data_IF_229084337297
#
_entry.id   IF_229084337297
#
_cell.length_a   1.000
_cell.length_b   1.000
_cell.length_c   1.000
_cell.angle_alpha   90.00
_cell.angle_beta   90.00
_cell.angle_gamma   90.00
#
_symmetry.space_group_name_H-M   'P 1'
#
loop_
_entity.id
_entity.type
_entity.pdbx_description
1 polymer ?
#
# COMPACT_ATOMS: atom_id res chain seq x y z
N UNK A 1 -42.45 7.38 45.89
CA UNK A 1 -42.55 8.65 44.59
C UNK A 1 -41.74 9.19 44.29
N UNK A 2 -40.84 10.00 44.88
CA UNK A 2 -39.82 10.95 44.37
C UNK A 2 -38.42 10.57 43.76
N UNK A 3 -38.07 9.15 44.69
CA UNK A 3 -36.92 8.48 44.40
C UNK A 3 -37.12 7.17 43.41
N UNK A 4 -38.29 6.62 43.10
CA UNK A 4 -38.40 5.98 41.99
C UNK A 4 -38.76 6.82 40.37
N UNK A 5 -39.38 8.14 40.38
CA UNK A 5 -39.02 8.70 39.59
C UNK A 5 -37.94 9.18 38.95
N UNK A 6 -37.36 9.37 39.65
CA UNK A 6 -35.47 9.88 39.65
C UNK A 6 -34.77 8.49 38.84
N UNK A 7 -35.36 6.99 39.74
CA UNK A 7 -34.20 6.27 39.34
C UNK A 7 -35.01 5.80 37.83
N UNK A 8 -36.17 6.25 37.45
CA UNK A 8 -36.65 5.83 35.71
C UNK A 8 -36.09 6.97 35.45
N UNK A 9 -36.08 7.86 35.56
CA UNK A 9 -35.41 8.88 34.64
C UNK A 9 -33.92 8.37 34.03
N UNK A 10 -33.03 8.03 35.34
CA UNK A 10 -31.86 7.47 35.12
C UNK A 10 -32.11 6.33 34.66
N UNK A 11 -32.50 5.35 34.39
CA UNK A 11 -32.31 4.27 33.56
C UNK A 11 -32.85 4.61 32.35
N UNK A 12 -33.76 5.63 31.75
CA UNK A 12 -34.35 6.24 30.40
C UNK A 12 -33.20 7.03 29.58
N UNK A 13 -32.24 7.53 30.60
CA UNK A 13 -31.65 8.74 30.00
C UNK A 13 -30.09 7.74 29.43
N UNK A 14 -29.76 6.23 30.33
CA UNK A 14 -28.69 5.30 30.30
C UNK A 14 -28.59 4.66 29.93
N UNK A 15 -28.89 5.20 28.52
CA UNK A 15 -28.79 3.90 27.29
C UNK A 15 -27.10 3.58 26.92
N UNK A 16 -26.65 3.24 27.80
CA UNK A 16 -24.74 2.42 27.39
C UNK A 16 -25.22 2.05 26.24
N UNK A 17 -25.61 0.94 25.59
CA UNK A 17 -25.42 0.37 24.27
C UNK A 17 -26.01 1.31 22.94
N UNK A 18 -26.96 2.36 23.09
CA UNK A 18 -26.62 3.19 21.94
C UNK A 18 -25.60 4.00 21.88
N UNK A 19 -24.92 4.31 23.13
CA UNK A 19 -23.75 5.03 23.28
C UNK A 19 -22.40 4.35 22.31
N UNK A 20 -22.37 3.36 23.16
CA UNK A 20 -21.28 2.53 22.57
C UNK A 20 -21.53 1.87 20.87
N UNK A 21 -22.44 2.35 20.38
CA UNK A 21 -22.78 1.91 19.23
C UNK A 21 -22.81 3.49 18.31
N UNK A 22 -22.77 4.75 19.04
CA UNK A 22 -22.52 5.81 18.40
C UNK A 22 -21.25 6.15 18.27
N UNK A 23 -19.76 5.41 19.24
CA UNK A 23 -18.94 5.36 19.74
C UNK A 23 -18.62 4.64 18.59
N UNK A 24 -18.21 3.50 18.20
CA UNK A 24 -18.17 2.45 17.43
C UNK A 24 -18.16 2.80 15.94
N UNK A 25 -19.59 3.48 15.76
CA UNK A 25 -19.53 4.31 14.34
C UNK A 25 -18.89 5.37 13.75
N UNK A 26 -18.45 6.08 14.93
CA UNK A 26 -16.98 7.45 14.97
C UNK A 26 -16.32 6.48 14.82
N UNK A 27 -15.93 5.83 15.49
CA UNK A 27 -14.21 5.20 15.10
C UNK A 27 -14.34 4.32 13.60
N UNK A 28 -15.47 3.50 13.42
CA UNK A 28 -14.93 2.76 12.01
C UNK A 28 -15.31 4.17 11.13
N UNK A 29 -15.99 5.42 11.11
CA UNK A 29 -15.76 6.35 10.07
C UNK A 29 -14.46 7.25 10.12
N UNK A 30 -13.46 7.20 11.29
CA UNK A 30 -12.17 7.60 11.35
C UNK A 30 -11.25 6.29 10.39
N UNK A 31 -11.51 5.10 10.75
CA UNK A 31 -10.54 4.12 10.11
C UNK A 31 -10.85 4.05 8.45
N UNK A 32 -12.15 4.35 8.24
CA UNK A 32 -12.62 4.16 6.77
C UNK A 32 -12.10 5.82 6.18
N UNK A 33 -11.75 6.87 6.80
CA UNK A 33 -11.28 7.85 6.31
C UNK A 33 -9.73 7.31 5.97
N UNK A 34 -9.18 6.70 6.81
CA UNK A 34 -7.44 6.73 7.08
C UNK A 34 -7.23 5.74 5.74
N UNK A 35 -8.09 4.64 5.43
CA UNK A 35 -7.77 3.70 4.71
C UNK A 35 -7.18 3.98 3.13
N UNK A 36 -7.47 5.28 2.30
CA UNK A 36 -6.93 5.96 1.36
C UNK A 36 -5.72 6.71 0.82
N UNK A 37 -5.76 7.63 2.67
CA UNK A 37 -4.06 7.34 2.75
C UNK A 37 -2.86 6.70 2.66
N UNK A 38 -3.35 5.27 3.49
CA UNK A 38 -2.37 4.07 3.17
C UNK A 38 -2.39 3.67 2.10
N UNK A 39 -3.65 3.67 1.01
CA UNK A 39 -3.40 3.01 -0.56
C UNK A 39 -2.16 4.12 -0.99
N UNK A 40 -2.34 5.34 -0.59
CA UNK A 40 -1.42 6.27 -1.56
C UNK A 40 -0.10 6.23 -1.30
N UNK A 41 -0.05 6.00 0.09
CA UNK A 41 1.46 5.31 0.65
C UNK A 41 2.42 3.92 0.03
N UNK A 42 1.41 3.00 -0.50
CA UNK A 42 1.75 1.98 -0.88
C UNK A 42 2.14 2.29 -2.43
N UNK A 43 1.63 3.23 -3.01
CA UNK A 43 2.31 3.29 -4.47
C UNK A 43 3.86 3.39 -4.90
N UNK A 44 4.84 4.26 -3.67
CA UNK A 44 6.19 4.22 -3.98
C UNK A 44 7.09 2.90 -3.92
N UNK A 45 6.30 1.96 -3.22
CA UNK A 45 6.46 0.43 -3.39
C UNK A 45 6.27 -0.12 -4.45
N UNK A 46 5.26 0.33 -4.93
CA UNK A 46 4.56 -0.66 -6.80
C UNK A 46 5.57 -0.24 -7.27
N UNK A 47 5.68 1.20 -7.62
CA UNK A 47 6.53 1.90 -8.77
C UNK A 47 8.00 1.74 -8.80
N UNK A 48 8.25 1.65 -7.35
CA UNK A 48 9.89 1.49 -7.37
C UNK A 48 10.03 -0.41 -8.42
N UNK A 49 9.42 -0.83 -7.96
CA UNK A 49 9.60 -2.81 -8.25
C UNK A 49 9.71 -2.11 -9.81
N UNK A 50 8.21 -1.61 -10.54
CA UNK A 50 7.81 -1.85 -11.71
C UNK A 50 9.11 -0.77 -12.64
N UNK A 51 9.65 0.22 -12.06
CA UNK A 51 10.64 0.75 -12.76
C UNK A 51 12.26 0.26 -12.67
N UNK A 52 12.61 -0.48 -11.52
CA UNK A 52 13.73 -1.33 -11.39
C UNK A 52 13.90 -2.84 -12.54
N UNK A 53 12.32 -3.43 -12.91
CA UNK A 53 12.31 -4.22 -13.83
C UNK A 53 12.50 -3.67 -14.79
N UNK A 54 11.83 -2.89 -15.48
CA UNK A 54 11.60 -2.20 -17.06
C UNK A 54 13.18 -1.53 -17.00
N UNK A 55 13.41 -1.50 -16.34
CA UNK A 55 14.89 -0.95 -16.59
C UNK A 55 15.83 -1.94 -16.83
N UNK A 56 15.65 -2.79 -16.47
CA UNK A 56 16.72 -3.97 -16.57
C UNK A 56 16.74 -4.60 -17.56
N UNK A 57 15.03 -4.79 -18.17
CA UNK A 57 14.72 -5.45 -19.24
C UNK A 57 15.01 -4.59 -20.74
N UNK A 58 14.53 -2.97 -20.51
CA UNK A 58 14.79 -2.38 -21.33
C UNK A 58 16.70 -2.10 -21.53
N UNK A 59 17.51 -2.32 -20.61
CA UNK A 59 18.78 -2.23 -20.72
C UNK A 59 19.47 -3.84 -21.56
N UNK A 60 18.72 -5.12 -20.88
CA UNK A 60 18.99 -6.08 -21.58
C UNK A 60 18.76 -6.30 -23.20
N UNK A 61 17.67 -5.66 -23.21
CA UNK A 61 16.62 -5.36 -24.98
C UNK A 61 17.79 -4.68 -25.48
N UNK A 62 18.26 -3.80 -24.87
CA UNK A 62 19.38 -2.83 -25.68
C UNK A 62 20.65 -3.63 -25.79
N UNK A 63 20.82 -4.19 -24.93
CA UNK A 63 21.97 -4.96 -24.47
C UNK A 63 22.43 -5.97 -25.91
N UNK A 64 21.22 -6.69 -25.67
CA UNK A 64 21.01 -7.61 -26.79
C UNK A 64 21.17 -7.41 -28.25
N UNK A 65 20.58 -6.65 -28.80
CA UNK A 65 21.17 -5.82 -30.11
C UNK A 65 22.06 -5.96 -30.61
N UNK A 66 21.87 -7.02 -31.90
CA UNK A 66 23.20 -7.91 -32.56
C UNK A 66 24.08 -6.56 -33.42
N UNK A 67 23.90 -5.60 -33.57
CA UNK A 67 24.78 -4.87 -34.18
C UNK A 67 25.39 -4.00 -32.91
N UNK A 68 25.39 -3.57 -31.81
CA UNK A 68 25.16 -2.99 -30.34
C UNK A 68 26.41 -4.70 -29.85
N UNK A 69 26.26 -5.62 -30.26
CA UNK A 69 27.04 -6.86 -29.71
C UNK A 69 28.37 -6.52 -30.69
N UNK A 70 28.71 -6.45 -31.55
CA UNK A 70 29.08 -6.45 -33.05
C UNK A 70 30.19 -5.01 -32.95
N UNK A 71 29.48 -3.83 -32.30
CA UNK A 71 30.16 -2.16 -32.34
C UNK A 71 31.64 -2.80 -31.89
N UNK A 72 33.12 -1.86 -32.91
CA UNK A 72 34.26 -1.67 -32.52
C UNK A 72 34.27 -1.33 -31.21
N UNK A 73 34.84 -1.92 -30.45
CA UNK A 73 35.80 -1.16 -29.04
C UNK A 73 34.35 -1.68 -27.79
N UNK A 74 33.81 -2.47 -27.65
CA UNK A 74 32.58 -2.82 -27.23
C UNK A 74 32.95 -4.17 -26.56
N UNK A 75 33.57 -4.39 -25.44
CA UNK A 75 33.58 -5.67 -24.82
C UNK A 75 32.19 -6.42 -24.62
N UNK A 76 32.45 -7.80 -25.31
CA UNK A 76 31.29 -8.67 -24.69
C UNK A 76 31.14 -8.86 -23.34
N UNK A 77 29.50 -8.53 -22.47
CA UNK A 77 30.14 -8.96 -21.14
C UNK A 77 30.10 -10.23 -20.84
N UNK A 78 30.45 -11.29 -21.90
CA UNK A 78 30.57 -12.55 -21.93
C UNK A 78 31.47 -13.10 -22.14
N UNK A 79 32.34 -12.52 -23.04
CA UNK A 79 33.59 -13.46 -23.86
C UNK A 79 34.71 -13.91 -23.01
N UNK A 80 35.06 -13.78 -21.85
CA UNK A 80 35.45 -14.51 -21.20
C UNK A 80 35.40 -15.07 -20.28
N UNK A 81 34.14 -15.69 -20.54
CA UNK A 81 33.35 -17.22 -19.92
C UNK A 81 32.91 -18.07 -21.39
N UNK A 82 34.29 -18.42 -21.81
CA UNK A 82 34.37 -19.42 -22.57
C UNK A 82 33.78 -20.98 -22.15
N UNK A 83 32.52 -21.38 -22.09
CA UNK A 83 31.75 -22.30 -22.49
C UNK A 83 32.22 -23.88 -23.12
N UNK A 84 33.38 -24.07 -23.10
CA UNK A 84 33.96 -25.17 -23.64
C UNK A 84 34.25 -26.35 -22.52
#
# INVERSE_FOLDING_TARGET
MVMEYLQWCIQKTFQAEERDKASKERLTKIHEGTKDLKEQWQTPIKSALYWKGKRAQAKYAYDSQPGLKKMTGRRAPYEDYNLD
#
